data_IF_707629990767
#
_entry.id   IF_707629990767
#
_cell.length_a   1.000
_cell.length_b   1.000
_cell.length_c   1.000
_cell.angle_alpha   90.00
_cell.angle_beta   90.00
_cell.angle_gamma   90.00
#
_symmetry.space_group_name_H-M   'P 1'
#
loop_
_entity.id
_entity.type
_entity.pdbx_description
1 polymer ?
#
# COMPACT_ATOMS: atom_id res chain seq x y z
N UNK A 1 17.45 -8.19 15.20
CA UNK A 1 17.42 -8.35 13.72
C UNK A 1 17.73 -7.18 12.61
N UNK A 2 18.73 -7.41 11.74
CA UNK A 2 19.32 -6.11 10.39
C UNK A 2 18.10 -5.66 9.97
N UNK A 3 18.00 -3.99 9.75
CA UNK A 3 17.05 -3.35 9.00
C UNK A 3 17.33 -2.27 9.15
N UNK A 4 15.90 -1.71 8.91
CA UNK A 4 15.82 0.00 9.48
C UNK A 4 14.93 0.23 10.12
N UNK A 5 15.07 1.19 10.65
CA UNK A 5 14.10 2.41 11.42
C UNK A 5 13.93 4.04 10.69
N UNK A 6 12.29 3.83 10.44
CA UNK A 6 12.50 5.20 9.80
C UNK A 6 11.38 5.87 10.59
N UNK A 7 11.54 7.37 10.34
CA UNK A 7 10.54 8.29 11.05
C UNK A 7 9.71 8.99 9.79
N UNK A 8 8.80 8.89 9.93
CA UNK A 8 7.79 9.45 8.56
C UNK A 8 7.25 10.50 8.97
N UNK A 9 6.59 11.51 8.49
CA UNK A 9 5.50 12.76 8.29
C UNK A 9 4.54 12.26 7.50
N UNK A 10 3.31 13.16 7.85
CA UNK A 10 2.06 13.26 6.92
C UNK A 10 2.39 14.22 6.12
N UNK A 11 1.98 14.14 4.81
CA UNK A 11 1.85 15.43 3.97
C UNK A 11 0.54 15.38 3.28
N UNK A 12 0.05 17.00 3.43
CA UNK A 12 -1.49 16.88 2.85
C UNK A 12 -0.86 17.22 0.97
N UNK A 13 -2.51 17.22 0.55
CA UNK A 13 -2.69 17.67 -0.82
C UNK A 13 -1.93 18.98 -1.61
N UNK A 14 -1.58 19.06 -0.72
CA UNK A 14 -0.86 20.37 -1.18
C UNK A 14 0.94 20.38 -0.83
N UNK A 15 1.03 18.86 -0.44
CA UNK A 15 2.46 18.95 -0.34
C UNK A 15 3.39 19.72 0.78
N UNK A 16 2.60 20.19 1.97
CA UNK A 16 2.83 20.68 3.01
C UNK A 16 2.71 19.38 4.11
N UNK A 17 3.91 19.50 4.87
CA UNK A 17 3.73 18.99 6.04
C UNK A 17 2.97 19.11 7.27
N UNK A 18 1.44 17.81 7.80
CA UNK A 18 0.98 18.31 8.81
C UNK A 18 1.63 18.35 10.03
N UNK A 19 1.60 19.19 11.08
CA UNK A 19 2.61 19.66 11.82
C UNK A 19 2.16 18.85 13.23
N UNK A 20 3.18 18.46 13.48
CA UNK A 20 3.07 17.53 14.83
C UNK A 20 3.55 16.11 14.55
N UNK A 21 2.49 15.74 13.45
CA UNK A 21 2.46 13.84 13.45
C UNK A 21 3.47 13.15 12.86
N UNK A 22 4.50 12.43 13.81
CA UNK A 22 5.58 11.75 13.25
C UNK A 22 4.98 10.14 13.60
N UNK A 23 5.32 9.41 12.67
CA UNK A 23 5.51 8.32 12.67
C UNK A 23 6.95 7.56 12.93
N UNK A 24 7.12 6.61 13.86
CA UNK A 24 8.10 5.63 14.43
C UNK A 24 8.03 3.99 14.10
N UNK A 25 8.67 3.84 12.80
CA UNK A 25 8.56 2.02 12.71
C UNK A 25 10.14 1.59 11.84
N UNK A 26 9.72 0.45 11.57
CA UNK A 26 10.72 -0.31 11.22
C UNK A 26 10.61 -1.41 10.47
N UNK A 27 11.62 -1.51 9.57
CA UNK A 27 11.04 -2.51 7.98
C UNK A 27 12.61 -3.01 7.69
N UNK A 28 12.58 -4.04 6.96
CA UNK A 28 13.46 -5.14 6.22
C UNK A 28 14.12 -4.31 4.79
N UNK A 29 12.70 -3.51 4.46
CA UNK A 29 13.04 -2.95 3.13
C UNK A 29 12.11 -1.39 3.03
N UNK A 30 12.82 -0.05 3.58
CA UNK A 30 12.37 0.71 3.82
C UNK A 30 11.34 1.51 2.71
N UNK A 31 11.89 1.18 1.19
CA UNK A 31 11.71 2.18 -0.06
C UNK A 31 10.50 1.51 -0.09
N UNK A 32 10.25 0.02 -0.09
CA UNK A 32 9.06 -0.87 0.04
C UNK A 32 7.58 -0.78 0.63
N UNK A 33 8.38 -0.58 2.13
CA UNK A 33 7.71 -0.18 3.10
C UNK A 33 6.81 1.36 3.22
N UNK A 34 7.96 2.04 2.48
CA UNK A 34 6.89 3.86 2.00
C UNK A 34 5.95 3.55 1.12
N UNK A 35 6.37 3.25 0.34
CA UNK A 35 5.31 2.53 -0.65
C UNK A 35 4.08 1.92 -0.08
N UNK A 36 4.32 1.15 0.53
CA UNK A 36 3.01 -0.09 1.05
C UNK A 36 2.10 1.47 2.36
N UNK A 37 2.59 2.21 2.58
CA UNK A 37 1.74 3.42 3.58
C UNK A 37 1.39 4.21 2.78
N UNK A 38 1.95 4.14 1.39
CA UNK A 38 0.72 5.23 0.70
C UNK A 38 -0.24 4.20 -0.07
N UNK A 39 -0.27 3.41 -0.14
CA UNK A 39 -1.05 2.23 -1.09
C UNK A 39 -1.97 1.96 -0.58
N UNK A 40 -2.40 2.27 1.06
CA UNK A 40 -3.32 2.42 2.27
C UNK A 40 -4.27 3.94 1.66
N UNK A 41 -5.33 3.55 1.27
CA UNK A 41 -6.64 4.85 1.04
C UNK A 41 -6.68 5.63 2.14
N UNK A 42 -5.36 6.34 2.66
CA UNK A 42 -5.24 7.38 3.69
C UNK A 42 -5.52 8.46 2.87
N UNK A 43 -6.44 9.78 3.53
CA UNK A 43 -6.67 10.51 2.94
C UNK A 43 -5.67 11.69 2.92
N UNK A 44 -4.50 11.53 2.90
CA UNK A 44 -3.01 12.16 2.99
C UNK A 44 -1.58 10.62 2.52
N UNK A 45 -0.81 11.24 2.32
CA UNK A 45 0.28 10.84 1.99
C UNK A 45 1.60 10.95 2.88
N UNK A 46 2.06 9.70 3.19
CA UNK A 46 3.29 9.53 4.52
C UNK A 46 4.60 9.52 3.53
N UNK A 47 5.21 10.68 3.91
CA UNK A 47 7.08 10.52 3.31
C UNK A 47 7.64 10.25 4.79
N UNK A 48 8.52 9.40 4.23
CA UNK A 48 9.67 8.88 5.31
C UNK A 48 11.14 10.45 5.36
N UNK A 49 11.29 10.71 6.09
CA UNK A 49 11.66 11.81 6.27
C UNK A 49 13.69 11.78 7.02
N UNK A 50 13.67 10.52 7.80
CA UNK A 50 14.70 9.99 8.28
C UNK A 50 14.52 8.63 8.16
N UNK A 51 15.72 7.95 7.75
CA UNK A 51 15.87 6.72 8.20
C UNK A 51 17.13 5.59 8.65
N UNK A 52 17.34 4.77 9.56
CA UNK A 52 18.57 4.57 9.78
C UNK A 52 18.50 2.81 10.16
N UNK A 53 20.05 2.77 9.65
CA UNK A 53 20.34 1.81 9.29
C UNK A 53 20.57 0.72 10.53
N UNK A 54 20.29 -0.51 10.87
CA UNK A 54 20.68 -0.94 12.07
C UNK A 54 20.89 -2.38 12.32
N UNK A 55 21.79 -3.04 12.98
CA UNK A 55 21.69 -4.55 13.28
C UNK A 55 20.45 -4.60 14.07
N UNK A 56 20.26 -4.18 14.71
CA UNK A 56 18.80 -4.59 15.69
C UNK A 56 17.79 -3.62 15.44
N UNK A 57 16.71 -3.20 14.65
CA UNK A 57 15.78 -2.34 14.44
C UNK A 57 14.66 -3.00 15.39
N UNK A 58 14.69 -3.73 16.13
CA UNK A 58 13.46 -3.65 17.34
C UNK A 58 14.05 -2.90 18.31
N UNK A 59 15.26 -3.15 18.89
CA UNK A 59 15.74 -2.56 20.00
C UNK A 59 16.00 -0.84 19.94
N UNK A 60 16.60 -0.45 18.30
CA UNK A 60 16.17 0.75 17.97
C UNK A 60 14.82 1.49 18.08
N UNK A 61 13.70 1.02 17.94
CA UNK A 61 12.22 1.35 17.15
C UNK A 61 12.23 1.37 18.62
N UNK A 62 11.95 0.17 19.45
CA UNK A 62 11.85 0.15 21.07
C UNK A 62 12.38 1.31 21.98
N UNK A 63 13.26 1.48 21.70
CA UNK A 63 14.28 2.92 22.17
C UNK A 63 13.44 4.15 22.07
N UNK A 64 12.72 4.37 20.38
CA UNK A 64 12.81 5.63 20.91
C UNK A 64 11.01 5.64 20.53
N UNK A 65 10.42 4.75 20.50
CA UNK A 65 9.02 4.50 20.87
C UNK A 65 9.21 4.99 22.41
N UNK A 66 9.97 4.52 23.64
CA UNK A 66 10.13 5.10 24.61
C UNK A 66 10.24 6.46 25.00
N UNK A 67 11.22 7.02 23.69
CA UNK A 67 11.70 8.21 23.99
C UNK A 67 10.46 9.52 24.23
N UNK A 68 9.55 9.02 22.99
CA UNK A 68 7.92 9.64 22.57
C UNK A 68 7.19 9.32 23.72
N UNK A 69 7.29 8.26 24.04
CA UNK A 69 5.97 7.63 24.71
C UNK A 69 4.39 8.67 25.08
N UNK A 70 5.42 10.07 25.67
CA UNK A 70 4.39 10.97 26.56
C UNK A 70 3.28 11.71 25.31
N UNK A 71 4.32 11.16 24.30
CA UNK A 71 3.50 12.32 22.68
C UNK A 71 2.89 11.60 21.79
N UNK A 72 2.44 9.99 22.42
CA UNK A 72 1.81 8.97 21.47
C UNK A 72 0.13 9.24 21.02
N UNK A 73 0.18 8.67 20.00
CA UNK A 73 -1.24 8.96 19.66
C UNK A 73 -1.99 8.13 20.47
N UNK A 74 -2.86 8.07 20.59
CA UNK A 74 -3.90 6.31 21.57
C UNK A 74 -5.21 6.77 20.27
N UNK A 75 -5.58 5.73 20.31
CA UNK A 75 -7.24 5.59 19.57
C UNK A 75 -7.98 5.57 20.76
N UNK A 76 -8.92 5.80 20.97
CA UNK A 76 -10.00 5.20 21.88
C UNK A 76 -11.37 5.36 20.89
N UNK A 77 -11.77 3.76 21.45
CA UNK A 77 -12.81 3.27 20.59
C UNK A 77 -14.00 3.54 21.54
N UNK A 78 -15.40 3.39 21.51
CA UNK A 78 -16.72 3.87 22.02
C UNK A 78 -16.58 2.49 23.28
N UNK A 79 -15.87 1.64 22.93
CA UNK A 79 -15.95 -0.17 23.17
C UNK A 79 -15.03 0.14 24.95
N UNK A 80 -14.85 0.96 25.23
CA UNK A 80 -13.29 1.52 25.95
C UNK A 80 -11.78 0.56 25.48
N UNK A 81 -11.55 0.26 24.51
CA UNK A 81 -10.25 0.42 24.17
C UNK A 81 -10.01 0.98 23.59
N UNK A 82 -8.44 1.32 24.11
CA UNK A 82 -7.51 1.58 24.19
C UNK A 82 -6.42 1.48 23.03
N UNK A 83 -6.23 1.55 21.74
CA UNK A 83 -5.06 1.17 20.95
C UNK A 83 -3.71 1.92 20.92
N UNK A 84 -2.69 1.99 21.42
CA UNK A 84 -1.41 2.78 21.04
C UNK A 84 -1.16 2.70 19.80
N UNK A 85 -0.78 3.50 18.87
CA UNK A 85 -0.56 3.49 17.54
C UNK A 85 1.02 4.19 17.73
N UNK A 86 1.37 3.93 16.73
CA UNK A 86 3.18 4.18 15.72
C UNK A 86 3.15 5.53 15.91
N UNK A 87 2.50 6.17 16.06
CA UNK A 87 2.34 8.06 16.01
C UNK A 87 2.72 8.82 16.81
N UNK A 88 3.30 9.79 16.91
CA UNK A 88 3.59 10.69 17.78
C UNK A 88 2.87 11.76 17.42
N UNK A 89 2.48 12.87 18.50
CA UNK A 89 2.08 14.00 17.99
C UNK A 89 2.88 15.30 19.02
N UNK A 90 4.64 15.77 18.29
CA UNK A 90 5.63 16.48 18.46
C UNK A 90 5.39 17.69 18.09
N UNK A 91 4.89 18.96 18.28
CA UNK A 91 4.72 19.80 17.73
C UNK A 91 5.64 20.71 17.81
N UNK A 92 6.79 20.33 18.35
CA UNK A 92 8.41 21.40 18.79
C UNK A 92 9.58 19.97 17.95
N UNK A 93 9.41 20.12 17.11
CA UNK A 93 9.91 19.57 15.66
C UNK A 93 11.79 19.33 15.90
N UNK A 94 12.41 20.39 16.05
CA UNK A 94 13.54 20.63 16.75
C UNK A 94 14.23 20.05 18.18
N UNK A 95 13.45 19.70 19.05
CA UNK A 95 13.59 19.30 19.95
C UNK A 95 13.26 17.39 19.72
N UNK A 96 12.13 17.20 18.95
CA UNK A 96 12.49 15.65 18.37
C UNK A 96 13.55 15.44 17.93
N UNK A 97 13.34 16.23 16.74
CA UNK A 97 15.74 16.23 15.96
C UNK A 97 16.53 16.08 16.67
N UNK A 98 16.65 16.90 17.43
CA UNK A 98 17.45 16.42 18.63
C UNK A 98 17.89 15.96 19.66
N UNK A 99 16.59 15.36 19.92
CA UNK A 99 16.39 13.73 20.34
C UNK A 99 16.76 12.97 19.69
N UNK A 100 16.56 12.24 18.79
CA UNK A 100 16.58 11.52 17.66
C UNK A 100 18.33 11.72 17.63
N UNK A 101 18.85 12.88 17.23
CA UNK A 101 20.21 12.94 16.78
C UNK A 101 21.18 12.25 18.46
N UNK A 102 20.29 12.73 19.51
CA UNK A 102 21.35 12.38 20.66
C UNK A 102 21.34 10.79 20.78
N UNK A 103 20.24 10.17 20.49
CA UNK A 103 19.97 8.68 20.88
C UNK A 103 20.76 7.87 19.53
N UNK A 104 20.66 8.27 18.15
CA UNK A 104 21.21 7.64 17.50
C UNK A 104 22.94 7.91 17.29
N UNK A 105 23.49 9.00 17.93
CA UNK A 105 24.77 9.43 17.63
C UNK A 105 24.93 8.37 18.97
N UNK A 106 24.47 8.70 20.40
CA UNK A 106 25.02 7.74 21.31
C UNK A 106 25.39 6.20 20.93
N UNK A 107 24.24 5.75 20.56
CA UNK A 107 24.32 4.40 19.59
C UNK A 107 24.98 4.15 18.18
N UNK A 108 25.82 5.06 18.04
CA UNK A 108 26.92 5.20 16.61
C UNK A 108 25.63 4.32 15.51
N UNK A 109 24.67 4.78 14.90
CA UNK A 109 23.54 4.29 14.28
C UNK A 109 23.58 5.18 12.85
N UNK A 110 23.92 4.45 11.78
CA UNK A 110 24.21 5.22 10.58
C UNK A 110 22.73 5.92 10.20
N UNK A 111 22.60 7.05 9.64
CA UNK A 111 21.92 7.65 8.90
C UNK A 111 21.52 7.58 7.51
N UNK A 112 20.65 6.94 6.75
CA UNK A 112 20.64 6.86 4.79
C UNK A 112 20.13 8.13 4.60
N UNK A 113 20.91 8.59 3.94
CA UNK A 113 20.92 9.62 2.96
C UNK A 113 20.05 9.59 2.18
N UNK A 114 18.69 10.49 1.44
CA UNK A 114 17.41 10.02 0.94
C UNK A 114 17.50 11.26 0.07
N UNK A 115 18.52 11.87 -0.37
CA UNK A 115 18.63 12.48 -1.07
C UNK A 115 18.48 14.29 -0.90
N UNK A 116 17.25 14.27 0.16
CA UNK A 116 16.81 15.83 0.29
C UNK A 116 16.91 15.86 1.72
N UNK A 117 16.94 17.02 2.31
CA UNK A 117 16.74 17.43 3.64
C UNK A 117 15.02 18.25 3.88
N UNK A 118 14.97 17.87 5.10
CA UNK A 118 13.23 18.21 5.29
C UNK A 118 14.04 19.58 6.34
N UNK A 119 13.38 20.80 5.94
CA UNK A 119 13.28 21.58 7.05
C UNK A 119 11.98 22.06 7.32
N UNK A 120 11.81 22.38 8.54
CA UNK A 120 10.46 22.78 9.31
C UNK A 120 9.76 23.17 9.02
N UNK A 121 10.07 24.33 8.16
CA UNK A 121 9.21 25.33 7.99
C UNK A 121 8.52 25.30 6.32
N UNK A 122 9.49 24.27 5.42
CA UNK A 122 9.49 24.23 3.99
C UNK A 122 8.21 23.69 3.67
N UNK A 123 7.91 24.73 2.50
CA UNK A 123 6.40 24.23 1.40
C UNK A 123 7.69 23.81 0.72
N UNK A 124 7.70 22.24 0.51
CA UNK A 124 8.15 21.85 -0.66
C UNK A 124 8.19 22.77 -2.07
N UNK A 125 9.33 22.84 -2.63
CA UNK A 125 9.43 23.80 -3.94
C UNK A 125 8.33 22.36 -5.12
N UNK A 126 8.37 23.37 -5.90
CA UNK A 126 7.86 22.26 -6.82
C UNK A 126 8.57 21.41 -7.70
N UNK A 127 9.90 21.36 -7.63
CA UNK A 127 10.89 20.73 -8.07
C UNK A 127 10.91 19.47 -6.97
N UNK A 128 10.86 19.94 -5.44
CA UNK A 128 11.21 19.15 -4.81
C UNK A 128 9.45 18.00 -4.49
N UNK A 129 8.77 18.71 -4.59
CA UNK A 129 6.75 18.04 -4.97
C UNK A 129 6.83 17.35 -6.25
N UNK A 130 7.79 17.88 -7.04
CA UNK A 130 7.83 16.55 -7.97
C UNK A 130 8.62 15.50 -7.92
N UNK A 131 9.57 15.33 -7.45
CA UNK A 131 10.32 14.11 -6.69
C UNK A 131 9.69 13.49 -5.79
N UNK A 132 8.96 13.97 -4.73
CA UNK A 132 8.19 13.89 -3.50
C UNK A 132 7.26 12.71 -4.57
N UNK A 133 6.64 13.71 -5.20
CA UNK A 133 5.47 12.77 -6.11
C UNK A 133 5.98 11.66 -7.13
N UNK A 134 6.88 11.33 -7.82
CA UNK A 134 7.89 10.69 -8.21
C UNK A 134 8.27 9.61 -7.61
N UNK A 135 8.68 9.85 -5.94
CA UNK A 135 9.21 8.87 -4.90
C UNK A 135 7.83 8.36 -4.17
N UNK A 136 7.09 8.61 -4.13
CA UNK A 136 5.48 8.82 -3.36
C UNK A 136 4.63 8.59 -4.60
N UNK A 137 4.90 8.23 -5.96
CA UNK A 137 4.34 8.19 -6.92
C UNK A 137 4.21 6.58 -6.87
N UNK A 138 2.47 6.48 -6.73
CA UNK A 138 1.84 5.02 -6.74
C UNK A 138 3.15 4.08 -7.89
N UNK A 139 3.76 3.35 -7.08
CA UNK A 139 4.62 1.94 -7.58
C UNK A 139 3.80 1.93 -9.40
N UNK A 140 4.51 2.16 -9.99
CA UNK A 140 3.59 2.23 -11.40
C UNK A 140 3.05 1.49 -12.17
N UNK A 141 1.48 1.95 -11.86
CA UNK A 141 0.34 1.18 -11.74
C UNK A 141 0.88 -0.27 -12.99
N UNK A 142 1.55 -1.30 -12.49
CA UNK A 142 1.95 -2.21 -12.91
C UNK A 142 0.38 -2.85 -13.62
N UNK A 143 0.34 -2.57 -15.27
CA UNK A 143 -0.78 -2.79 -15.88
C UNK A 143 -0.83 -4.84 -16.22
N UNK A 144 -1.66 -5.28 -16.19
CA UNK A 144 -1.72 -6.34 -16.92
C UNK A 144 -1.70 -6.67 -18.36
N UNK A 145 -0.96 -7.57 -18.76
CA UNK A 145 -1.19 -7.90 -20.53
C UNK A 145 -1.61 -9.27 -20.48
N UNK A 146 -2.68 -9.80 -21.13
CA UNK A 146 -2.85 -11.24 -21.33
C UNK A 146 -3.03 -11.65 -22.37
N UNK A 147 -2.63 -12.78 -23.40
CA UNK A 147 -3.19 -13.08 -24.33
C UNK A 147 -3.67 -14.61 -24.25
N UNK A 148 -4.66 -14.65 -24.85
CA UNK A 148 -5.15 -15.96 -25.17
C UNK A 148 -5.34 -16.34 -26.97
N UNK A 149 -4.62 -17.49 -27.37
CA UNK A 149 -4.68 -17.96 -28.49
C UNK A 149 -3.24 -16.30 -28.95
N UNK A 150 -4.19 -16.16 -30.37
CA UNK A 150 -3.48 -14.78 -31.09
C UNK A 150 -3.90 -14.33 -30.67
N UNK A 151 -4.64 -13.27 -30.03
CA UNK A 151 -5.20 -12.15 -29.14
C UNK A 151 -4.82 -11.57 -27.61
N UNK A 152 -3.77 -10.81 -27.87
CA UNK A 152 -3.64 -10.19 -26.80
C UNK A 152 -4.83 -8.65 -25.81
N UNK A 153 -4.65 -8.72 -24.51
CA UNK A 153 -5.84 -7.60 -24.04
C UNK A 153 -4.75 -7.02 -23.16
N UNK A 154 -4.74 -5.80 -23.56
CA UNK A 154 -3.94 -4.39 -22.24
C UNK A 154 -4.92 -3.86 -22.53
N UNK A 155 -5.40 -3.29 -21.53
CA UNK A 155 -6.64 -1.90 -21.33
C UNK A 155 -5.75 -0.81 -20.24
N UNK A 156 -6.24 0.16 -19.85
CA UNK A 156 -5.63 1.23 -19.49
C UNK A 156 -5.44 0.88 -17.80
N UNK A 157 -6.23 0.02 -17.42
CA UNK A 157 -6.02 -0.34 -15.87
C UNK A 157 -6.05 -2.10 -16.09
N UNK A 158 -4.84 -2.53 -14.82
CA UNK A 158 -5.15 -4.05 -14.79
C UNK A 158 -6.48 -4.67 -14.70
N UNK A 159 -7.06 -3.44 -13.62
CA UNK A 159 -8.37 -4.00 -13.33
C UNK A 159 -9.11 -4.36 -14.78
N UNK A 160 -9.26 -3.64 -15.07
CA UNK A 160 -10.15 -3.31 -16.82
C UNK A 160 -9.74 -4.70 -17.91
N UNK A 161 -8.20 -4.68 -17.99
CA UNK A 161 -7.79 -6.32 -18.65
C UNK A 161 -8.06 -7.47 -18.20
N UNK A 162 -8.23 -7.43 -16.13
CA UNK A 162 -8.85 -8.49 -15.75
C UNK A 162 -10.25 -8.81 -16.18
N UNK A 163 -11.03 -7.74 -16.06
CA UNK A 163 -12.48 -8.07 -16.65
C UNK A 163 -12.63 -8.31 -17.93
N UNK A 164 -12.21 -7.68 -18.89
CA UNK A 164 -12.39 -7.94 -20.25
C UNK A 164 -11.62 -9.39 -20.50
N UNK A 165 -10.74 -9.83 -20.15
CA UNK A 165 -10.87 -11.31 -20.18
C UNK A 165 -11.52 -12.37 -19.36
N UNK A 166 -11.54 -12.01 -18.34
CA UNK A 166 -12.85 -13.23 -17.51
C UNK A 166 -13.81 -13.18 -18.58
N UNK A 167 -14.49 -12.40 -18.89
CA UNK A 167 -15.73 -12.11 -20.00
C UNK A 167 -15.10 -13.37 -21.05
N UNK A 168 -14.09 -12.87 -21.74
CA UNK A 168 -14.24 -13.40 -22.68
C UNK A 168 -14.00 -15.06 -22.64
N UNK A 169 -13.00 -15.43 -21.16
CA UNK A 169 -12.79 -16.83 -20.48
C UNK A 169 -13.81 -17.75 -20.35
N UNK A 170 -15.30 -16.98 -20.24
CA UNK A 170 -16.36 -17.80 -19.65
C UNK A 170 -17.36 -17.42 -20.59
N UNK A 171 -17.34 -16.85 -21.69
CA UNK A 171 -18.35 -16.31 -22.26
C UNK A 171 -19.67 -17.27 -22.73
N UNK A 172 -19.39 -18.87 -22.99
CA UNK A 172 -19.74 -19.71 -23.17
C UNK A 172 -19.96 -20.63 -22.20
N UNK A 173 -19.51 -20.27 -20.91
CA UNK A 173 -19.74 -21.01 -19.81
C UNK A 173 -21.34 -20.61 -19.10
N UNK A 174 -21.84 -21.46 -19.02
CA UNK A 174 -22.98 -21.79 -17.72
C UNK A 174 -22.62 -20.79 -16.44
N UNK A 175 -23.82 -20.28 -15.80
CA UNK A 175 -23.67 -19.59 -14.66
C UNK A 175 -23.77 -20.49 -13.26
N UNK A 176 -24.04 -21.41 -13.66
CA UNK A 176 -24.23 -22.46 -12.58
C UNK A 176 -22.68 -23.17 -12.29
N UNK A 177 -22.33 -23.64 -13.38
CA UNK A 177 -20.62 -23.97 -13.49
C UNK A 177 -19.93 -23.11 -13.38
N UNK A 178 -20.25 -21.82 -13.29
CA UNK A 178 -19.13 -20.66 -13.00
C UNK A 178 -19.48 -20.50 -11.51
N UNK A 179 -20.27 -20.74 -10.60
CA UNK A 179 -20.46 -20.47 -9.16
C UNK A 179 -19.85 -21.16 -8.49
N UNK A 180 -20.06 -22.78 -8.98
CA UNK A 180 -19.79 -24.04 -8.10
C UNK A 180 -18.54 -24.46 -8.08
N UNK A 181 -17.68 -23.56 -9.76
CA UNK A 181 -16.38 -23.38 -9.47
C UNK A 181 -15.36 -22.67 -9.14
N UNK A 182 -16.33 -21.58 -8.87
CA UNK A 182 -15.08 -19.73 -8.51
C UNK A 182 -16.32 -19.24 -7.89
N UNK A 183 -17.18 -19.76 -6.73
CA UNK A 183 -17.72 -19.12 -6.00
C UNK A 183 -17.03 -17.99 -4.46
N UNK A 184 -15.89 -18.23 -4.72
CA UNK A 184 -14.92 -18.02 -3.71
C UNK A 184 -15.00 -16.19 -4.57
N UNK A 185 -14.90 -15.92 -5.66
CA UNK A 185 -14.98 -14.35 -6.66
C UNK A 185 -16.06 -14.21 -7.56
N UNK A 186 -16.48 -15.42 -7.63
CA UNK A 186 -17.95 -15.26 -8.80
C UNK A 186 -19.05 -15.40 -7.90
N UNK A 187 -20.28 -14.78 -7.82
CA UNK A 187 -21.11 -14.67 -7.22
C UNK A 187 -22.35 -13.98 -8.43
N UNK A 188 -23.67 -14.64 -7.39
CA UNK A 188 -24.95 -14.05 -8.21
C UNK A 188 -25.46 -12.50 -7.85
N UNK A 189 -25.19 -12.58 -7.03
CA UNK A 189 -25.83 -11.26 -5.93
C UNK A 189 -24.16 -10.67 -5.49
N UNK A 190 -24.33 -9.20 -5.99
CA UNK A 190 -23.32 -8.51 -5.18
C UNK A 190 -23.45 -8.38 -3.57
N UNK A 191 -24.75 -8.28 -2.68
CA UNK A 191 -24.42 -8.98 -1.59
C UNK A 191 -24.03 -10.03 -0.94
N UNK A 192 -23.71 -10.94 -1.88
CA UNK A 192 -23.17 -12.23 -1.11
C UNK A 192 -21.97 -12.21 -1.48
N UNK A 193 -20.74 -10.79 -1.61
CA UNK A 193 -19.32 -10.81 -1.26
C UNK A 193 -19.65 -10.45 0.42
N UNK A 194 -18.19 -10.50 0.67
CA UNK A 194 -17.92 -10.13 2.61
C UNK A 194 -17.50 -9.00 2.70
N UNK A 195 -18.01 -8.35 3.81
CA UNK A 195 -18.05 -6.91 4.10
C UNK A 195 -16.87 -6.44 3.59
N UNK A 196 -15.50 -6.67 3.28
CA UNK A 196 -13.92 -6.57 3.48
C UNK A 196 -14.21 -6.48 1.91
N UNK A 197 -14.95 -6.87 0.75
CA UNK A 197 -14.86 -6.35 -0.53
C UNK A 197 -15.67 -5.04 -0.76
N UNK A 198 -15.26 -4.20 -0.89
CA UNK A 198 -15.37 -2.52 -0.97
C UNK A 198 -16.49 -2.93 -2.50
N UNK A 199 -17.91 -1.99 -2.59
CA UNK A 199 -18.51 -2.05 -3.94
C UNK A 199 -17.81 -1.62 -5.15
N UNK A 200 -16.93 -0.76 -4.99
CA UNK A 200 -15.82 -0.50 -6.38
C UNK A 200 -15.36 -1.59 -6.86
N UNK A 201 -14.85 -2.97 -6.07
CA UNK A 201 -14.04 -4.13 -6.16
C UNK A 201 -15.06 -5.22 -6.97
N UNK A 202 -16.15 -4.76 -6.75
CA UNK A 202 -16.97 -5.97 -7.79
C UNK A 202 -17.64 -5.09 -8.65
N UNK A 203 -17.53 -5.77 -9.99
CA UNK A 203 -18.00 -5.47 -10.92
C UNK A 203 -18.93 -6.61 -11.57
N UNK A 204 -19.92 -6.09 -12.31
CA UNK A 204 -21.06 -7.00 -13.32
C UNK A 204 -20.55 -8.04 -14.31
N UNK A 205 -20.15 -9.14 -14.75
CA UNK A 205 -20.07 -9.57 -16.27
C UNK A 205 -21.26 -9.26 -16.81
N UNK A 206 -20.58 -9.39 -18.33
CA UNK A 206 -21.44 -9.97 -19.75
C UNK A 206 -22.70 -10.71 -19.50
N UNK A 207 -22.63 -11.93 -18.58
CA UNK A 207 -23.62 -12.83 -18.28
C UNK A 207 -23.84 -12.86 -17.12
N UNK A 208 -23.83 -11.33 -16.08
CA UNK A 208 -25.16 -10.85 -15.37
C UNK A 208 -24.28 -11.56 -13.99
N UNK A 209 -23.61 -12.20 -13.76
CA UNK A 209 -22.78 -12.60 -12.60
C UNK A 209 -21.76 -11.68 -12.31
N UNK A 210 -21.53 -11.42 -10.90
CA UNK A 210 -20.80 -10.20 -10.32
C UNK A 210 -19.47 -11.03 -10.03
N UNK A 211 -18.20 -10.26 -10.37
CA UNK A 211 -16.87 -10.69 -10.14
C UNK A 211 -16.50 -9.61 -9.22
N UNK A 212 -15.39 -10.59 -7.83
CA UNK A 212 -14.33 -9.52 -7.52
C UNK A 212 -13.29 -9.44 -8.15
N UNK A 213 -12.87 -8.14 -8.25
CA UNK A 213 -12.06 -7.45 -8.80
C UNK A 213 -11.09 -7.54 -8.04
N UNK A 214 -10.78 -7.65 -6.71
CA UNK A 214 -9.99 -6.79 -5.42
C UNK A 214 -8.88 -8.38 -5.72
N UNK A 215 -7.65 -7.73 -5.17
CA UNK A 215 -6.52 -7.99 -5.13
C UNK A 215 -5.72 -7.71 -5.78
N UNK A 216 -4.00 -8.01 -5.10
CA UNK A 216 -2.83 -7.35 -6.47
C UNK A 216 -2.54 -7.87 -7.68
N UNK A 217 -2.06 -7.50 -8.64
CA UNK A 217 -2.39 -8.22 -10.22
C UNK A 217 -1.97 -9.51 -10.03
N UNK A 218 -1.08 -9.97 -9.09
CA UNK A 218 -0.81 -11.75 -9.04
C UNK A 218 -1.86 -12.10 -8.54
N UNK A 219 -2.71 -11.73 -7.53
CA UNK A 219 -4.15 -12.37 -7.36
C UNK A 219 -5.09 -12.69 -8.73
N UNK A 220 -5.12 -11.77 -9.39
CA UNK A 220 -5.64 -11.34 -10.67
C UNK A 220 -5.22 -12.97 -11.77
N UNK A 221 -4.05 -12.71 -11.93
CA UNK A 221 -3.33 -13.59 -12.60
C UNK A 221 -3.26 -15.11 -12.28
N UNK A 222 -3.71 -15.38 -11.07
CA UNK A 222 -4.20 -16.69 -10.34
C UNK A 222 -5.42 -16.80 -10.63
N UNK A 223 -5.89 -16.50 -10.59
CA UNK A 223 -7.60 -16.14 -11.00
C UNK A 223 -7.76 -16.63 -12.75
N UNK A 224 -7.62 -15.89 -13.19
CA UNK A 224 -7.59 -16.11 -14.82
C UNK A 224 -6.99 -17.59 -14.92
N UNK A 225 -5.66 -17.89 -14.62
CA UNK A 225 -5.44 -19.10 -14.74
C UNK A 225 -6.09 -20.17 -13.94
N UNK A 226 -6.41 -20.01 -13.17
CA UNK A 226 -7.42 -21.49 -12.45
C UNK A 226 -8.79 -21.25 -13.36
N UNK A 227 -9.31 -20.20 -13.98
CA UNK A 227 -10.35 -20.39 -15.11
C UNK A 227 -10.03 -21.40 -16.27
N UNK A 228 -8.52 -20.62 -16.69
CA UNK A 228 -8.58 -21.12 -17.71
C UNK A 228 -7.74 -22.78 -17.59
N UNK A 229 -7.29 -23.07 -17.42
CA UNK A 229 -7.03 -24.72 -16.17
C UNK A 229 -8.62 -25.26 -16.74
N UNK A 230 -9.54 -24.91 -15.80
CA UNK A 230 -10.78 -25.56 -15.71
C UNK A 230 -11.29 -25.91 -17.10
N UNK A 231 -11.16 -24.98 -18.08
CA UNK A 231 -12.14 -25.09 -19.03
C UNK A 231 -10.83 -25.34 -20.54
N UNK A 232 -9.70 -25.82 -20.24
CA UNK A 232 -8.82 -25.73 -20.91
C UNK A 232 -8.46 -24.78 -21.94
N UNK A 233 -8.53 -24.00 -21.98
CA UNK A 233 -8.11 -22.87 -22.36
C UNK A 233 -6.68 -22.04 -22.44
N UNK A 234 -5.61 -22.13 -23.15
CA UNK A 234 -4.30 -21.69 -23.04
C UNK A 234 -4.13 -20.25 -23.14
N UNK A 235 -3.72 -19.35 -21.78
CA UNK A 235 -3.47 -18.21 -21.97
C UNK A 235 -2.16 -17.82 -21.15
N UNK A 236 -1.28 -16.70 -21.95
CA UNK A 236 -0.18 -15.93 -20.79
C UNK A 236 -0.53 -14.67 -20.47
N UNK A 237 0.15 -14.82 -18.72
CA UNK A 237 -0.47 -13.22 -18.54
C UNK A 237 1.19 -12.60 -18.12
N UNK A 238 1.22 -11.56 -18.32
CA UNK A 238 2.61 -10.69 -17.67
C UNK A 238 2.08 -9.79 -17.25
N UNK A 239 2.93 -9.36 -16.13
CA UNK A 239 2.57 -7.81 -15.20
C UNK A 239 3.70 -6.84 -16.56
N UNK A 240 3.17 -5.67 -16.76
CA UNK A 240 3.79 -4.52 -17.65
C UNK A 240 3.63 -3.64 -17.21
#
# INVERSE_FOLDING_TARGET
MEGYVYIARIIDHGGKFVNGYHKIGLSKQYKVRETQLNSTHLPFDVLMVRVFETEDMGTLEGILHVCFDDYRVIKEYDDRRNITTEWFNVSDIDSFNERVDKMVNYLNIKEVDLGFTVDNDTTLTEEEKTEVKNKIGRAKSTNLKVTIGDTTFINNTAKETYVTVMNRLVENVDKETLMDSFGQFIKDDVEDFRDSIKGYDRVEMDNGLFMSTWGSNVTKIKRLKSVSEKFNIDIECEIV
#
